data_IF_793970549528
#
_entry.id   IF_793970549528
#
_cell.length_a   1.000
_cell.length_b   1.000
_cell.length_c   1.000
_cell.angle_alpha   90.00
_cell.angle_beta   90.00
_cell.angle_gamma   90.00
#
_symmetry.space_group_name_H-M   'P 1'
#
loop_
_entity.id
_entity.type
_entity.pdbx_description
1 polymer ?
#
# COMPACT_ATOMS: atom_id res chain seq x y z
N UNK A 1 -22.63 25.76 10.53
CA UNK A 1 -23.74 26.91 9.97
C UNK A 1 -23.33 26.40 8.36
N UNK A 2 -24.34 26.39 7.59
CA UNK A 2 -23.76 26.07 6.41
C UNK A 2 -23.99 27.95 5.29
N UNK A 3 -23.20 28.42 4.59
CA UNK A 3 -23.39 28.83 4.03
C UNK A 3 -22.73 29.21 2.33
N UNK A 4 -23.59 28.88 1.53
CA UNK A 4 -24.00 28.95 0.06
C UNK A 4 -22.84 29.73 -0.58
N UNK A 5 -21.42 29.53 -1.60
CA UNK A 5 -21.24 30.67 -2.54
C UNK A 5 -21.40 29.93 -3.88
N UNK A 6 -22.16 30.80 -4.75
CA UNK A 6 -22.69 30.57 -5.92
C UNK A 6 -21.33 30.88 -6.98
N UNK A 7 -21.47 30.36 -8.25
CA UNK A 7 -20.87 30.58 -9.76
C UNK A 7 -20.32 31.61 -10.04
N UNK A 8 -18.80 31.62 -10.26
CA UNK A 8 -18.56 32.55 -10.85
C UNK A 8 -17.82 31.69 -12.28
N UNK A 9 -18.03 32.29 -13.63
CA UNK A 9 -17.26 31.75 -14.60
C UNK A 9 -15.06 32.31 -14.82
N UNK A 10 -15.06 32.23 -14.94
CA UNK A 10 -13.91 32.66 -15.48
C UNK A 10 -13.33 32.03 -17.42
N UNK A 11 -12.92 33.42 -17.60
CA UNK A 11 -12.53 33.20 -19.26
C UNK A 11 -11.49 31.84 -19.63
N UNK A 12 -11.51 31.77 -20.53
CA UNK A 12 -10.82 30.99 -21.20
C UNK A 12 -9.08 31.91 -21.88
N UNK A 13 -7.93 31.28 -21.67
CA UNK A 13 -6.86 31.88 -22.62
C UNK A 13 -5.98 30.84 -23.02
N UNK A 14 -5.24 31.14 -24.96
CA UNK A 14 -5.24 30.51 -25.49
C UNK A 14 -3.82 30.44 -25.71
N UNK A 15 -3.98 29.56 -26.21
CA UNK A 15 -2.39 28.37 -26.76
C UNK A 15 -0.88 29.31 -27.66
N UNK A 16 0.03 28.68 -27.04
CA UNK A 16 1.19 29.02 -27.32
C UNK A 16 2.60 28.03 -27.50
N UNK A 17 2.94 27.82 -29.12
CA UNK A 17 3.91 26.92 -29.56
C UNK A 17 5.05 26.25 -28.98
N UNK A 18 5.21 24.87 -29.01
CA UNK A 18 6.74 24.31 -29.33
C UNK A 18 8.15 24.82 -29.39
N UNK A 19 8.89 24.52 -28.62
CA UNK A 19 10.19 24.25 -29.42
C UNK A 19 11.15 23.21 -28.39
N UNK A 20 11.37 22.05 -29.34
CA UNK A 20 12.08 21.00 -29.16
C UNK A 20 13.39 21.11 -29.26
N UNK A 21 14.17 20.32 -28.48
CA UNK A 21 15.46 20.49 -28.34
C UNK A 21 15.84 18.61 -28.12
N UNK A 22 16.55 17.81 -28.80
CA UNK A 22 16.85 16.58 -28.94
C UNK A 22 18.32 16.38 -28.13
N UNK A 23 18.34 15.49 -26.91
CA UNK A 23 19.13 14.87 -26.08
C UNK A 23 19.17 13.51 -26.61
N UNK A 24 20.52 12.78 -26.74
CA UNK A 24 20.87 10.98 -26.94
C UNK A 24 21.34 11.12 -25.35
N UNK A 25 20.88 10.06 -24.69
CA UNK A 25 21.56 9.36 -23.62
C UNK A 25 22.95 8.30 -23.69
N UNK A 26 23.87 8.32 -23.15
CA UNK A 26 25.06 7.88 -23.13
C UNK A 26 24.72 6.70 -22.54
N UNK A 27 25.60 5.05 -23.56
CA UNK A 27 25.27 3.91 -22.47
C UNK A 27 25.85 3.42 -20.80
N UNK A 28 24.43 2.80 -20.57
CA UNK A 28 24.72 2.44 -19.47
C UNK A 28 25.21 1.22 -18.58
N UNK A 29 26.01 0.43 -18.54
CA UNK A 29 26.60 -0.33 -17.99
C UNK A 29 25.89 -1.49 -17.22
N UNK A 30 25.50 -2.43 -17.45
CA UNK A 30 24.78 -3.31 -16.89
C UNK A 30 25.23 -4.41 -16.16
N UNK A 31 24.84 -3.91 -14.35
CA UNK A 31 24.57 -4.46 -13.54
C UNK A 31 23.36 -5.60 -13.28
N UNK A 32 23.21 -6.84 -13.23
CA UNK A 32 22.24 -7.53 -13.34
C UNK A 32 21.85 -7.41 -11.65
N UNK A 33 20.76 -7.05 -11.43
CA UNK A 33 19.97 -7.12 -10.35
C UNK A 33 19.19 -8.69 -10.35
N UNK A 34 18.72 -9.51 -9.65
CA UNK A 34 19.05 -10.94 -9.50
C UNK A 34 17.16 -10.97 -10.25
N UNK A 35 16.86 -10.84 -11.26
CA UNK A 35 15.50 -10.61 -11.75
C UNK A 35 15.23 -12.35 -11.58
N UNK A 36 15.72 -12.85 -11.82
CA UNK A 36 15.42 -14.30 -11.76
C UNK A 36 14.61 -15.14 -10.78
N UNK A 37 14.82 -14.13 -9.95
CA UNK A 37 14.31 -14.65 -8.43
C UNK A 37 12.68 -13.62 -7.64
N UNK A 38 12.69 -12.58 -8.46
CA UNK A 38 11.17 -12.20 -8.34
C UNK A 38 10.56 -12.62 -9.42
N UNK A 39 11.21 -13.09 -10.39
CA UNK A 39 10.25 -13.86 -11.54
C UNK A 39 10.13 -15.45 -11.46
N UNK A 40 10.46 -15.93 -10.66
CA UNK A 40 10.37 -17.53 -10.05
C UNK A 40 9.13 -17.32 -8.77
N UNK A 41 9.36 -16.04 -7.87
CA UNK A 41 8.29 -15.60 -7.34
C UNK A 41 6.55 -15.40 -7.70
N UNK A 42 6.72 -14.90 -8.93
CA UNK A 42 5.88 -14.48 -9.87
C UNK A 42 5.09 -15.76 -10.29
N UNK A 43 5.93 -16.48 -10.59
CA UNK A 43 5.58 -18.31 -11.30
C UNK A 43 4.89 -18.70 -10.36
N UNK A 44 5.64 -19.26 -8.94
CA UNK A 44 5.16 -19.87 -7.79
C UNK A 44 3.71 -19.10 -7.67
N UNK A 45 3.77 -17.90 -7.54
CA UNK A 45 1.92 -17.51 -6.63
C UNK A 45 1.20 -17.88 -8.30
N UNK A 46 1.34 -17.62 -9.29
CA UNK A 46 0.54 -17.94 -10.70
C UNK A 46 0.11 -19.45 -10.87
N UNK A 47 1.34 -20.20 -10.13
CA UNK A 47 1.40 -21.54 -10.15
C UNK A 47 -0.06 -21.98 -9.31
N UNK A 48 -0.39 -21.36 -7.92
CA UNK A 48 -1.23 -21.55 -6.83
C UNK A 48 -2.44 -21.57 -7.60
N UNK A 49 -2.56 -20.32 -8.27
CA UNK A 49 -3.89 -19.83 -9.16
C UNK A 49 -4.56 -20.69 -9.78
N UNK A 50 -3.90 -21.94 -10.46
CA UNK A 50 -4.74 -23.20 -11.33
C UNK A 50 -5.17 -24.26 -10.35
N UNK A 51 -4.51 -24.34 -9.28
CA UNK A 51 -4.75 -25.03 -8.03
C UNK A 51 -6.98 -25.02 -7.33
N UNK A 52 -6.88 -23.69 -7.50
CA UNK A 52 -8.59 -23.11 -6.94
C UNK A 52 -9.54 -24.00 -8.24
N UNK A 53 -9.44 -25.27 -8.10
CA UNK A 53 -11.11 -25.75 -9.13
C UNK A 53 -11.79 -26.13 -7.90
N UNK A 54 -12.93 -25.27 -7.04
CA UNK A 54 -13.77 -25.18 -6.87
C UNK A 54 -14.93 -25.79 -7.94
N UNK A 55 -15.64 -26.63 -7.94
CA UNK A 55 -17.21 -26.65 -9.45
C UNK A 55 -18.31 -26.23 -8.29
N UNK A 56 -18.00 -24.94 -8.44
CA UNK A 56 -19.36 -24.34 -7.72
C UNK A 56 -20.14 -23.30 -8.67
N UNK A 57 -21.40 -23.76 -8.88
CA UNK A 57 -22.21 -22.92 -10.76
C UNK A 57 -23.03 -21.91 -9.70
N UNK A 58 -22.45 -20.51 -9.40
CA UNK A 58 -23.23 -19.51 -9.01
C UNK A 58 -22.45 -17.97 -9.90
N UNK A 59 -23.36 -17.47 -10.34
CA UNK A 59 -23.52 -16.30 -11.70
C UNK A 59 -22.63 -14.97 -10.85
N UNK A 60 -22.84 -15.23 -9.44
CA UNK A 60 -21.89 -14.44 -9.13
C UNK A 60 -20.16 -14.49 -9.35
N UNK A 61 -19.81 -15.27 -9.49
CA UNK A 61 -18.24 -15.36 -9.95
C UNK A 61 -17.95 -15.36 -11.31
N UNK A 62 -18.81 -15.64 -12.17
CA UNK A 62 -18.45 -14.54 -13.66
C UNK A 62 -18.44 -13.10 -13.42
N UNK A 63 -19.40 -12.71 -12.53
CA UNK A 63 -19.29 -11.17 -12.36
C UNK A 63 -18.39 -10.49 -12.18
N UNK A 64 -17.53 -11.48 -10.92
CA UNK A 64 -15.87 -10.73 -10.61
C UNK A 64 -15.20 -11.57 -10.96
N UNK A 65 -14.80 -12.09 -11.94
CA UNK A 65 -14.08 -12.33 -13.17
C UNK A 65 -14.10 -11.53 -13.92
N UNK A 66 -15.43 -11.06 -14.36
CA UNK A 66 -15.30 -9.99 -15.94
C UNK A 66 -14.73 -8.52 -15.38
N UNK A 67 -15.26 -7.97 -13.53
CA UNK A 67 -14.80 -7.17 -13.13
C UNK A 67 -13.49 -7.06 -12.87
N UNK A 68 -12.66 -7.95 -12.24
CA UNK A 68 -10.94 -8.30 -12.56
C UNK A 68 -10.48 -7.36 -14.09
N UNK A 69 -11.21 -8.38 -14.89
CA UNK A 69 -10.91 -8.41 -16.29
C UNK A 69 -10.30 -6.81 -16.24
N UNK A 70 -11.52 -6.08 -16.23
CA UNK A 70 -11.83 -4.86 -16.85
C UNK A 70 -10.68 -3.64 -16.10
N UNK A 71 -10.62 -4.34 -14.65
CA UNK A 71 -9.61 -3.60 -13.90
C UNK A 71 -7.92 -3.85 -14.76
N UNK A 72 -8.06 -4.78 -14.48
CA UNK A 72 -6.51 -5.21 -15.20
C UNK A 72 -6.06 -4.51 -16.86
N UNK A 73 -7.34 -4.43 -17.50
CA UNK A 73 -7.55 -3.84 -18.82
C UNK A 73 -6.77 -2.36 -18.31
N UNK A 74 -7.09 -1.92 -17.57
CA UNK A 74 -6.71 -0.04 -16.91
C UNK A 74 -5.54 -0.03 -16.29
N UNK A 75 -5.00 -0.97 -15.68
CA UNK A 75 -3.66 -1.35 -15.07
C UNK A 75 -3.10 -0.82 -16.43
N UNK A 76 -2.98 -2.44 -17.51
CA UNK A 76 -1.90 -2.21 -18.49
C UNK A 76 -1.78 -0.92 -19.40
N UNK A 77 -3.20 -0.43 -19.78
CA UNK A 77 -3.18 0.96 -20.21
C UNK A 77 -2.05 1.71 -19.50
N UNK A 78 -2.33 2.01 -18.24
CA UNK A 78 -1.94 2.85 -16.90
C UNK A 78 -0.62 2.74 -16.94
N UNK A 79 -0.01 1.50 -17.15
CA UNK A 79 1.24 1.16 -17.09
C UNK A 79 2.35 1.60 -18.72
N UNK A 80 1.06 1.48 -19.98
CA UNK A 80 2.16 2.01 -21.02
C UNK A 80 2.09 2.99 -21.34
N UNK A 81 1.08 3.98 -20.67
CA UNK A 81 1.76 5.02 -20.79
C UNK A 81 2.33 5.88 -19.49
N UNK A 82 3.40 5.25 -18.74
CA UNK A 82 3.82 5.22 -17.54
C UNK A 82 5.38 5.14 -18.30
N UNK A 83 6.31 6.59 -18.05
CA UNK A 83 8.37 6.48 -17.96
C UNK A 83 8.51 4.95 -16.74
N UNK A 84 9.31 4.58 -16.87
CA UNK A 84 9.56 3.80 -16.14
C UNK A 84 10.32 4.36 -14.82
N UNK A 85 10.71 3.75 -13.63
CA UNK A 85 10.90 4.08 -12.38
C UNK A 85 12.73 3.80 -12.76
N UNK A 86 12.99 5.01 -11.72
CA UNK A 86 14.54 4.77 -12.51
C UNK A 86 15.17 4.94 -10.76
N UNK A 87 16.60 4.56 -10.41
CA UNK A 87 17.49 4.77 -9.32
C UNK A 87 17.71 6.25 -9.63
N UNK A 88 16.75 7.12 -8.75
CA UNK A 88 17.10 8.82 -9.12
C UNK A 88 18.05 9.19 -7.96
N UNK A 89 19.20 10.11 -8.47
CA UNK A 89 20.20 10.28 -8.09
C UNK A 89 19.95 11.44 -6.55
N UNK A 90 19.15 11.63 -6.52
CA UNK A 90 18.35 12.45 -5.08
C UNK A 90 18.21 11.14 -3.93
N UNK A 91 18.18 9.73 -3.95
CA UNK A 91 18.40 8.48 -3.40
C UNK A 91 19.97 8.04 -3.06
N UNK A 92 20.40 8.71 -3.70
CA UNK A 92 21.99 7.81 -3.61
C UNK A 92 22.86 8.35 -2.30
N UNK A 93 22.49 9.00 -1.59
CA UNK A 93 22.50 9.07 -0.69
C UNK A 93 21.96 8.83 0.62
N UNK A 94 20.87 7.90 0.53
CA UNK A 94 20.02 7.78 1.34
C UNK A 94 20.08 5.73 1.80
N UNK A 95 19.65 5.77 2.78
CA UNK A 95 19.29 3.95 3.24
C UNK A 95 18.47 3.39 2.15
N UNK A 96 17.41 4.52 1.10
CA UNK A 96 16.74 3.47 0.28
C UNK A 96 17.49 4.00 -1.47
N UNK A 97 18.78 4.38 -1.64
CA UNK A 97 19.26 4.00 -2.60
C UNK A 97 19.42 2.96 -3.64
N UNK A 98 18.48 2.28 -3.52
CA UNK A 98 18.57 0.44 -4.04
C UNK A 98 16.84 0.60 -4.60
N UNK A 99 16.38 1.65 -4.27
CA UNK A 99 14.49 1.43 -4.74
C UNK A 99 14.24 2.11 -6.20
N UNK A 100 13.76 2.07 -6.91
CA UNK A 100 13.47 2.63 -8.23
C UNK A 100 12.06 3.17 -8.17
N UNK A 101 12.01 4.39 -7.90
CA UNK A 101 10.85 5.79 -8.17
C UNK A 101 11.11 6.36 -9.44
N UNK A 102 9.63 6.80 -9.59
CA UNK A 102 9.21 7.55 -10.47
C UNK A 102 10.10 8.74 -10.41
N UNK A 103 10.33 9.48 -11.11
CA UNK A 103 11.33 11.05 -11.02
C UNK A 103 10.26 11.89 -11.25
N UNK A 104 8.92 11.85 -11.51
CA UNK A 104 7.51 13.21 -11.36
C UNK A 104 6.95 13.22 -10.20
N UNK A 105 7.21 12.25 -9.19
CA UNK A 105 6.78 12.12 -8.05
C UNK A 105 7.03 13.30 -7.20
N UNK A 106 6.45 14.15 -6.79
CA UNK A 106 6.60 15.47 -5.54
C UNK A 106 7.21 15.01 -5.05
N UNK A 107 8.45 15.33 -4.31
CA UNK A 107 9.05 14.57 -2.68
C UNK A 107 8.28 15.76 -1.62
N UNK A 108 7.78 15.52 -0.60
CA UNK A 108 7.18 16.48 0.22
C UNK A 108 7.91 16.52 1.75
N UNK A 109 9.28 15.91 1.97
CA UNK A 109 9.81 16.07 2.76
C UNK A 109 11.41 15.76 2.74
N UNK A 110 11.98 16.40 1.25
CA UNK A 110 12.76 16.35 0.64
C UNK A 110 13.60 15.06 0.91
N UNK A 111 14.91 14.60 0.83
CA UNK A 111 15.52 13.06 -0.02
C UNK A 111 14.68 12.15 0.81
N UNK A 112 14.76 11.78 2.27
CA UNK A 112 14.39 11.15 3.01
C UNK A 112 13.78 11.41 4.54
N UNK A 113 13.02 10.74 5.25
CA UNK A 113 12.23 9.58 4.38
C UNK A 113 11.82 9.97 3.18
N UNK A 114 11.44 8.81 2.46
CA UNK A 114 10.61 9.30 1.41
C UNK A 114 9.12 8.96 1.42
N UNK A 115 8.55 10.83 1.26
CA UNK A 115 7.64 10.98 1.38
C UNK A 115 6.46 11.74 0.39
N UNK A 116 5.70 11.03 -0.73
CA UNK A 116 6.11 11.74 -2.29
C UNK A 116 4.42 11.57 -2.59
N UNK A 117 3.41 12.44 -2.97
CA UNK A 117 2.59 12.47 -4.11
C UNK A 117 2.91 12.96 -5.77
N UNK A 118 1.67 11.91 -6.60
CA UNK A 118 1.30 12.09 -7.83
C UNK A 118 1.48 13.53 -8.19
N UNK A 119 2.18 14.30 -9.27
CA UNK A 119 1.85 15.59 -10.13
C UNK A 119 -0.19 15.17 -9.79
N UNK A 120 -0.80 16.08 -9.59
CA UNK A 120 -2.35 16.05 -9.57
C UNK A 120 -2.79 15.93 -10.96
N UNK A 121 -2.51 16.92 -11.56
CA UNK A 121 -3.19 16.33 -13.27
C UNK A 121 -2.71 14.96 -13.84
N UNK A 122 -1.63 14.34 -13.56
CA UNK A 122 -1.04 12.99 -13.61
C UNK A 122 -1.98 12.16 -13.22
N UNK A 123 -2.08 12.01 -11.86
CA UNK A 123 -3.17 11.01 -11.28
C UNK A 123 -4.16 11.37 -11.86
N UNK A 124 -4.99 12.54 -11.93
CA UNK A 124 -6.46 12.74 -12.67
C UNK A 124 -6.02 12.13 -13.80
N UNK A 125 -4.75 12.22 -14.80
CA UNK A 125 -5.10 11.15 -16.11
C UNK A 125 -5.19 10.11 -16.26
N UNK A 126 -4.62 9.39 -15.11
CA UNK A 126 -4.53 8.04 -15.33
C UNK A 126 -6.17 6.89 -14.79
N UNK A 127 -6.94 7.80 -14.48
CA UNK A 127 -8.26 7.75 -13.94
C UNK A 127 -8.43 6.83 -12.73
N UNK A 128 -9.85 6.14 -12.82
CA UNK A 128 -9.95 5.23 -11.53
C UNK A 128 -8.78 3.84 -10.35
N UNK A 129 -7.66 3.97 -11.39
CA UNK A 129 -6.79 2.84 -11.48
C UNK A 129 -5.72 3.89 -11.25
N UNK A 130 -4.58 4.12 -10.23
CA UNK A 130 -3.69 4.76 -9.87
C UNK A 130 -2.26 4.00 -10.31
N UNK A 131 -1.57 3.45 -11.69
CA UNK A 131 -0.53 3.13 -11.70
C UNK A 131 0.76 3.14 -10.56
N UNK A 132 1.09 1.89 -10.14
CA UNK A 132 1.45 1.62 -8.96
C UNK A 132 3.00 2.98 -8.75
N UNK A 133 4.03 3.71 -9.51
CA UNK A 133 4.68 4.15 -9.32
C UNK A 133 4.13 6.09 -9.01
N UNK A 134 3.02 6.03 -9.76
CA UNK A 134 2.58 7.03 -9.66
C UNK A 134 1.82 7.14 -7.77
N UNK A 135 1.16 5.76 -7.43
CA UNK A 135 0.73 6.28 -5.95
C UNK A 135 1.33 6.69 -5.02
N UNK A 136 0.76 7.24 -4.60
CA UNK A 136 1.04 8.53 -3.20
C UNK A 136 2.27 7.21 -2.46
N UNK A 137 3.34 7.73 -1.72
CA UNK A 137 4.39 6.93 -0.78
C UNK A 137 4.10 8.01 0.88
N UNK A 138 4.06 7.51 1.68
CA UNK A 138 4.15 7.63 2.75
C UNK A 138 5.24 6.82 3.25
N UNK A 139 6.43 7.00 4.05
CA UNK A 139 7.47 6.06 5.07
C UNK A 139 7.98 7.35 6.34
N UNK A 140 8.10 6.42 6.78
CA UNK A 140 8.21 6.68 8.88
C UNK A 140 9.56 6.63 8.40
N UNK A 141 10.26 6.19 8.50
CA UNK A 141 11.55 5.68 8.39
C UNK A 141 12.21 4.83 6.71
N UNK A 142 13.74 4.21 7.09
CA UNK A 142 14.00 3.93 5.74
C UNK A 142 13.03 2.25 5.56
N UNK A 143 12.98 2.12 3.70
CA UNK A 143 12.21 0.47 3.72
C UNK A 143 13.13 -0.18 4.31
N UNK A 144 12.72 -1.35 4.53
CA UNK A 144 13.47 -2.37 4.76
C UNK A 144 13.22 -3.15 3.31
N UNK A 145 14.99 -3.86 3.15
CA UNK A 145 15.37 -4.55 1.91
C UNK A 145 14.79 -6.03 2.51
N UNK A 146 13.74 -6.60 2.60
CA UNK A 146 12.27 -7.63 2.45
C UNK A 146 12.89 -8.80 1.78
N UNK A 147 12.62 -10.06 1.50
CA UNK A 147 13.15 -11.25 0.78
C UNK A 147 12.12 -12.18 1.27
N UNK A 148 11.45 -12.39 -0.03
CA UNK A 148 10.08 -12.84 -0.30
C UNK A 148 10.37 -15.06 0.72
N UNK A 149 11.59 -15.23 0.68
CA UNK A 149 12.00 -16.23 1.27
C UNK A 149 11.96 -16.76 2.52
N UNK A 150 12.55 -15.08 3.19
CA UNK A 150 13.07 -14.99 4.68
C UNK A 150 11.70 -14.29 5.43
N UNK A 151 10.71 -14.13 4.72
CA UNK A 151 9.59 -12.68 5.12
C UNK A 151 8.53 -14.11 5.79
N UNK A 152 8.63 -13.57 7.49
CA UNK A 152 7.72 -14.52 8.36
C UNK A 152 6.65 -13.51 8.76
N UNK A 153 5.29 -13.67 9.19
CA UNK A 153 4.18 -13.01 10.21
C UNK A 153 3.99 -13.65 11.35
N UNK A 154 4.14 -13.24 12.61
CA UNK A 154 3.90 -13.92 13.48
C UNK A 154 1.97 -13.87 14.14
N UNK A 155 1.34 -14.29 14.06
CA UNK A 155 -0.01 -14.04 14.54
C UNK A 155 -0.07 -14.71 16.09
N UNK A 156 -0.30 -13.61 16.90
CA UNK A 156 0.13 -13.88 18.14
C UNK A 156 -1.07 -13.43 19.41
N UNK A 157 -0.53 -13.44 21.09
CA UNK A 157 -1.45 -12.74 21.74
C UNK A 157 -2.90 -13.66 22.77
N UNK A 158 -3.97 -13.19 22.23
CA UNK A 158 -5.21 -13.28 22.54
C UNK A 158 -6.00 -14.62 21.26
N UNK A 159 -4.90 -15.79 21.55
CA UNK A 159 -5.02 -16.66 20.02
C UNK A 159 -5.32 -18.14 20.50
N UNK A 160 -5.83 -19.05 20.32
CA UNK A 160 -5.47 -20.30 21.03
C UNK A 160 -4.53 -20.83 20.05
N UNK A 161 -4.26 -20.78 19.19
CA UNK A 161 -3.03 -21.49 18.76
C UNK A 161 -1.76 -20.51 17.36
N UNK A 162 -1.43 -19.59 18.15
CA UNK A 162 -0.08 -18.66 17.69
C UNK A 162 0.24 -19.77 16.61
N UNK A 163 0.78 -18.58 15.81
CA UNK A 163 1.17 -19.60 14.49
C UNK A 163 2.68 -18.10 13.52
N UNK A 164 3.73 -18.75 13.00
CA UNK A 164 4.38 -17.77 11.90
C UNK A 164 4.24 -18.12 10.74
N UNK A 165 3.67 -17.69 9.95
CA UNK A 165 3.38 -18.13 8.60
C UNK A 165 4.85 -17.88 7.81
N UNK A 166 5.23 -18.04 6.80
CA UNK A 166 5.97 -17.79 5.92
C UNK A 166 5.08 -17.26 4.65
N UNK A 167 5.72 -16.51 3.73
CA UNK A 167 5.17 -16.16 2.78
C UNK A 167 4.75 -17.40 1.69
N UNK A 168 5.01 -18.69 1.61
CA UNK A 168 4.67 -19.44 0.80
C UNK A 168 3.08 -20.14 1.64
N UNK A 169 3.40 -20.51 2.88
CA UNK A 169 2.37 -20.83 3.28
C UNK A 169 1.26 -19.69 3.69
N UNK A 170 1.41 -18.35 3.73
CA UNK A 170 0.57 -17.71 3.31
C UNK A 170 -0.39 -17.75 2.36
N UNK A 171 0.26 -17.75 1.09
CA UNK A 171 -0.90 -17.93 -0.34
C UNK A 171 -0.98 -18.59 -0.66
N UNK A 172 -0.65 -20.42 -0.02
CA UNK A 172 -1.18 -21.92 -0.20
C UNK A 172 -2.15 -21.83 0.73
N UNK A 173 -1.36 -21.76 1.63
CA UNK A 173 -2.75 -22.38 3.05
C UNK A 173 -4.42 -21.78 3.28
N UNK A 174 -4.46 -20.65 2.25
CA UNK A 174 -5.22 -19.54 2.37
C UNK A 174 -6.01 -19.23 1.18
N UNK A 175 -7.82 -18.92 1.13
CA UNK A 175 -7.69 -18.43 -0.07
C UNK A 175 -7.54 -16.72 -0.02
N UNK A 176 -7.64 -16.34 -1.53
CA UNK A 176 -7.26 -14.57 -1.63
C UNK A 176 -8.65 -14.10 -2.18
N UNK A 177 -8.26 -12.85 -2.32
CA UNK A 177 -9.30 -12.18 -2.70
C UNK A 177 -8.86 -11.01 -3.39
N UNK A 178 -9.40 -10.50 -4.29
CA UNK A 178 -9.17 -9.08 -5.36
C UNK A 178 -9.75 -8.29 -5.63
N UNK A 179 -9.70 -7.24 -5.18
CA UNK A 179 -10.55 -5.99 -5.39
C UNK A 179 -9.84 -4.30 -5.21
N UNK A 180 -10.91 -3.02 -5.82
CA UNK A 180 -10.09 -1.84 -5.99
C UNK A 180 -10.16 -1.13 -4.66
N UNK A 181 -8.89 -0.65 -4.01
CA UNK A 181 -9.19 0.26 -2.91
C UNK A 181 -8.47 1.54 -2.94
N UNK A 182 -9.03 2.48 -2.54
CA UNK A 182 -8.62 3.86 -2.12
C UNK A 182 -8.43 4.02 -0.92
N UNK A 183 -6.73 4.36 -1.02
CA UNK A 183 -6.16 4.91 0.07
C UNK A 183 -5.84 6.23 0.10
N UNK A 184 -6.06 7.01 0.85
CA UNK A 184 -5.77 8.23 1.46
C UNK A 184 -5.33 8.72 2.64
N UNK A 185 -4.12 9.40 2.91
CA UNK A 185 -3.50 10.07 3.57
C UNK A 185 -4.19 10.65 4.75
N UNK A 186 -4.18 10.66 6.16
CA UNK A 186 -4.73 11.23 6.89
C UNK A 186 -4.36 13.01 7.04
N UNK A 187 -3.34 13.03 6.45
CA UNK A 187 -2.61 14.72 5.92
C UNK A 187 -2.50 14.85 4.27
N UNK A 188 -3.95 14.41 3.61
CA UNK A 188 -4.18 15.00 2.15
C UNK A 188 -4.97 16.54 2.18
N UNK A 189 -4.10 17.06 1.67
CA UNK A 189 -4.58 18.38 1.93
C UNK A 189 -4.45 19.59 3.28
N UNK A 190 -3.03 19.00 3.48
CA UNK A 190 -2.69 19.56 4.78
C UNK A 190 -1.95 20.94 4.19
N UNK A 191 -1.05 20.86 3.25
CA UNK A 191 -1.36 22.42 2.65
C UNK A 191 -1.85 23.46 3.23
N UNK A 192 -3.45 23.45 2.88
CA UNK A 192 -4.13 24.33 2.91
C UNK A 192 -4.20 24.92 4.12
N UNK A 193 -4.70 23.96 5.34
CA UNK A 193 -4.87 24.14 6.61
C UNK A 193 -3.24 24.71 6.78
N UNK A 194 -1.74 24.31 6.90
CA UNK A 194 -0.70 25.15 7.07
C UNK A 194 -0.71 26.51 6.17
N UNK A 195 -1.28 27.00 5.12
CA UNK A 195 -1.24 28.33 5.15
C UNK A 195 -2.16 29.27 6.00
N UNK A 196 -3.57 28.72 6.08
CA UNK A 196 -4.01 29.10 7.11
C UNK A 196 -3.29 30.06 8.76
N UNK A 197 -2.83 28.22 9.43
CA UNK A 197 -2.07 28.38 10.48
C UNK A 197 -1.02 26.88 10.28
N UNK A 198 0.18 27.29 10.73
CA UNK A 198 0.93 25.91 10.72
C UNK A 198 0.96 25.34 11.53
N UNK A 199 1.00 23.82 10.90
CA UNK A 199 0.85 22.82 11.91
C UNK A 199 1.95 22.10 12.20
N UNK A 200 2.32 20.79 13.00
CA UNK A 200 3.77 20.27 13.00
C UNK A 200 3.96 19.26 11.91
N UNK A 201 2.60 18.91 11.18
CA UNK A 201 2.60 17.91 9.79
C UNK A 201 3.44 19.05 8.70
N UNK A 202 4.36 18.27 8.02
CA UNK A 202 4.59 18.61 6.43
C UNK A 202 3.54 18.82 5.16
N UNK A 203 3.74 19.51 4.29
CA UNK A 203 2.68 19.59 3.33
C UNK A 203 2.48 18.92 2.65
N UNK A 204 1.20 18.38 2.33
CA UNK A 204 0.45 17.78 1.32
C UNK A 204 -0.28 18.28 0.04
N UNK A 205 -0.34 18.18 -0.62
CA UNK A 205 -1.07 18.82 -1.36
C UNK A 205 -2.10 18.01 -1.37
N UNK A 206 -3.32 17.63 -2.77
CA UNK A 206 -4.58 17.00 -2.63
C UNK A 206 -4.06 15.68 -3.42
N UNK A 207 -3.22 15.40 -3.65
CA UNK A 207 -3.26 13.62 -4.39
C UNK A 207 -2.26 12.89 -2.76
N UNK A 208 -2.18 13.23 -1.87
CA UNK A 208 -2.26 12.23 -0.75
C UNK A 208 -3.46 10.89 -0.87
N UNK A 209 -3.38 10.46 -2.25
CA UNK A 209 -4.27 9.87 -2.38
C UNK A 209 -4.71 8.49 -3.47
N UNK A 210 -4.68 7.33 -3.87
CA UNK A 210 -4.08 6.90 -4.85
C UNK A 210 -5.32 5.46 -4.79
N UNK A 211 -6.03 4.66 -5.89
CA UNK A 211 -6.44 3.73 -6.09
C UNK A 211 -5.80 3.18 -6.85
N UNK A 212 -5.79 1.34 -5.85
CA UNK A 212 -4.83 0.10 -6.30
C UNK A 212 -6.08 -1.14 -6.39
N UNK A 213 -6.01 -1.98 -7.82
CA UNK A 213 -6.32 -3.15 -7.21
C UNK A 213 -5.40 -4.44 -6.31
N UNK A 214 -5.88 -4.87 -5.04
CA UNK A 214 -5.47 -5.31 -4.57
C UNK A 214 -5.53 -6.90 -3.81
N UNK A 215 -4.54 -7.57 -4.15
CA UNK A 215 -5.04 -9.01 -4.15
C UNK A 215 -3.85 -9.79 -2.82
N UNK A 216 -4.99 -10.19 -1.74
CA UNK A 216 -4.12 -10.77 -0.65
C UNK A 216 -4.94 -12.27 0.27
N UNK A 217 -4.61 -12.03 1.09
CA UNK A 217 -5.40 -13.04 2.03
C UNK A 217 -6.37 -12.51 3.11
N UNK A 218 -7.58 -12.63 3.30
CA UNK A 218 -8.46 -12.45 4.44
C UNK A 218 -7.76 -12.02 5.76
N UNK A 219 -7.96 -11.60 6.49
CA UNK A 219 -7.39 -11.33 8.14
C UNK A 219 -8.46 -12.37 8.51
N UNK A 220 -9.59 -12.13 8.76
CA UNK A 220 -10.45 -12.86 9.52
C UNK A 220 -10.18 -14.67 9.01
N UNK A 221 -10.13 -15.04 8.10
CA UNK A 221 -9.27 -16.38 7.52
C UNK A 221 -8.57 -16.42 8.30
N UNK A 222 -7.12 -15.72 8.58
CA UNK A 222 -6.08 -16.32 9.41
C UNK A 222 -6.46 -16.37 10.67
N UNK A 223 -7.06 -14.97 11.38
CA UNK A 223 -7.45 -15.23 13.24
C UNK A 223 -8.57 -16.26 13.27
N UNK A 224 -9.71 -16.62 12.43
CA UNK A 224 -10.05 -17.97 12.14
C UNK A 224 -9.42 -18.85 12.92
N UNK A 225 -8.64 -18.77 11.51
CA UNK A 225 -7.12 -20.32 11.66
C UNK A 225 -6.44 -20.50 13.33
N UNK A 226 -6.28 -19.44 14.00
CA UNK A 226 -5.60 -19.25 14.99
C UNK A 226 -6.75 -19.46 16.22
N UNK A 227 -8.12 -18.79 16.15
CA UNK A 227 -8.93 -19.59 17.06
C UNK A 227 -9.05 -18.25 18.04
N UNK A 228 -9.07 -16.88 17.79
CA UNK A 228 -8.82 -16.03 18.57
C UNK A 228 -10.05 -15.94 19.51
N UNK A 229 -9.84 -15.87 21.09
CA UNK A 229 -10.49 -15.29 21.71
C UNK A 229 -11.48 -15.38 21.74
N UNK A 230 -12.92 -14.82 23.02
CA UNK A 230 -14.03 -14.24 22.73
C UNK A 230 -14.14 -12.74 23.65
N UNK A 231 -14.49 -11.95 23.67
CA UNK A 231 -15.04 -10.71 24.03
C UNK A 231 -14.83 -10.64 25.46
N UNK A 232 -15.40 -11.84 26.27
CA UNK A 232 -15.00 -11.76 27.65
C UNK A 232 -13.76 -12.59 28.29
N UNK A 233 -13.39 -13.47 26.95
CA UNK A 233 -11.56 -13.49 27.29
C UNK A 233 -10.92 -12.21 26.96
N UNK A 234 -11.39 -10.92 27.30
CA UNK A 234 -10.26 -10.05 26.59
C UNK A 234 -9.91 -10.04 25.28
N UNK A 235 -10.13 -10.62 24.42
CA UNK A 235 -9.79 -10.11 23.25
C UNK A 235 -10.67 -9.09 22.36
N UNK A 236 -9.82 -7.70 22.58
CA UNK A 236 -10.75 -6.86 21.83
C UNK A 236 -10.43 -5.81 20.86
N UNK A 237 -8.61 -6.05 20.48
CA UNK A 237 -8.21 -5.40 19.36
C UNK A 237 -7.39 -5.82 18.78
N UNK A 238 -6.99 -5.96 17.28
CA UNK A 238 -6.07 -6.57 16.78
C UNK A 238 -4.84 -5.60 16.69
N UNK A 239 -3.94 -5.83 16.86
CA UNK A 239 -2.26 -4.88 17.10
C UNK A 239 -1.88 -5.34 15.34
N UNK A 240 -1.37 -4.49 14.27
CA UNK A 240 -0.59 -4.87 13.37
C UNK A 240 0.89 -3.89 13.95
N UNK A 241 1.75 -4.77 13.47
CA UNK A 241 3.69 -4.35 13.92
C UNK A 241 4.19 -4.68 12.31
N UNK A 242 4.59 -3.76 11.75
CA UNK A 242 5.98 -3.69 10.68
C UNK A 242 7.10 -3.83 11.28
N UNK A 243 8.20 -4.32 10.08
CA UNK A 243 9.33 -3.91 10.39
C UNK A 243 10.53 -3.01 10.20
N UNK A 244 9.57 -1.59 9.85
CA UNK A 244 10.44 -0.77 9.31
C UNK A 244 10.51 0.35 11.08
N UNK A 245 11.98 0.45 10.66
CA UNK A 245 12.60 1.52 12.24
C UNK A 245 12.23 2.78 12.47
N UNK A 246 11.66 3.08 13.51
CA UNK A 246 11.12 4.46 13.70
C UNK A 246 12.36 5.45 13.69
N UNK A 247 12.39 6.83 13.41
CA UNK A 247 13.67 7.59 13.23
C UNK A 247 13.42 8.16 14.87
N UNK A 248 14.41 8.69 15.94
CA UNK A 248 14.39 9.00 17.21
C UNK A 248 13.26 8.07 18.01
N UNK A 249 12.94 7.13 17.78
CA UNK A 249 11.76 6.22 18.48
C UNK A 249 13.08 4.81 19.47
N UNK A 250 13.83 5.20 19.56
CA UNK A 250 14.55 4.20 20.38
C UNK A 250 14.65 2.64 20.00
N UNK A 251 14.41 2.62 18.52
CA UNK A 251 13.73 1.07 17.91
C UNK A 251 12.73 0.58 18.76
N UNK A 252 11.26 1.74 18.46
CA UNK A 252 10.48 1.29 17.94
C UNK A 252 9.91 0.98 16.79
N UNK A 253 8.89 -0.10 16.39
CA UNK A 253 8.39 -0.14 15.27
C UNK A 253 7.57 0.76 14.96
N UNK A 254 7.00 0.79 13.79
CA UNK A 254 5.92 1.37 12.96
C UNK A 254 4.45 0.35 13.33
N UNK A 255 3.29 0.76 14.09
CA UNK A 255 2.23 -0.05 14.57
C UNK A 255 1.08 0.44 14.69
N UNK A 256 -0.04 -0.29 14.43
CA UNK A 256 -1.43 0.40 15.07
C UNK A 256 -2.35 -1.05 15.41
N UNK A 257 -3.46 -0.36 15.51
CA UNK A 257 -4.73 -1.18 15.62
C UNK A 257 -5.91 -1.04 15.01
N UNK A 258 -7.11 -2.02 15.09
CA UNK A 258 -8.42 -2.06 15.09
C UNK A 258 -9.05 -2.79 15.80
N UNK A 259 -10.29 -2.71 16.21
CA UNK A 259 -11.12 -3.42 16.78
C UNK A 259 -11.39 -4.46 16.30
N UNK A 260 -11.35 -5.67 17.48
CA UNK A 260 -11.54 -7.49 16.95
C UNK A 260 -12.31 -8.21 16.17
N UNK A 261 -14.02 -7.24 16.24
CA UNK A 261 -15.16 -7.40 15.63
C UNK A 261 -14.74 -6.93 14.33
N UNK A 262 -13.98 -5.61 13.82
CA UNK A 262 -13.75 -5.74 12.28
C UNK A 262 -13.37 -6.03 11.79
N UNK A 263 -11.82 -7.04 12.56
CA UNK A 263 -11.22 -7.42 11.79
C UNK A 263 -11.51 -8.90 11.55
N UNK A 264 -12.65 -10.01 12.11
CA UNK A 264 -13.12 -10.53 12.04
C UNK A 264 -14.33 -10.71 11.08
N UNK A 265 -15.05 -9.40 10.73
CA UNK A 265 -16.06 -9.29 9.92
C UNK A 265 -15.83 -9.06 8.45
N UNK A 266 -15.93 -10.30 8.11
CA UNK A 266 -15.77 -10.46 6.64
C UNK A 266 -16.35 -9.76 5.36
N UNK A 267 -17.38 -8.63 6.10
CA UNK A 267 -17.99 -7.67 5.21
C UNK A 267 -17.18 -6.41 5.32
N UNK A 268 -15.70 -6.42 5.86
CA UNK A 268 -15.01 -5.24 5.77
C UNK A 268 -14.22 -5.47 4.57
N UNK A 269 -13.65 -6.52 4.52
CA UNK A 269 -12.87 -7.04 3.16
C UNK A 269 -11.45 -6.65 4.15
N UNK A 270 -10.85 -7.04 4.92
CA UNK A 270 -9.44 -6.79 5.05
C UNK A 270 -8.73 -7.39 4.95
N UNK A 271 -7.56 -7.97 4.04
CA UNK A 271 -6.89 -8.38 3.68
C UNK A 271 -4.97 -8.26 3.44
N UNK A 272 -4.40 -9.31 3.99
CA UNK A 272 -3.08 -9.07 3.99
C UNK A 272 -2.30 -9.30 2.80
N UNK A 273 -2.41 -7.65 2.34
CA UNK A 273 -2.20 -7.59 0.57
C UNK A 273 -0.52 -7.97 0.42
N UNK A 274 -0.37 -8.86 -0.73
CA UNK A 274 1.13 -9.00 -0.90
C UNK A 274 0.83 -8.93 -2.59
N UNK A 275 0.39 -8.47 -3.43
CA UNK A 275 -0.02 -8.02 -4.79
C UNK A 275 -0.79 -6.59 -5.16
N UNK A 276 -0.70 -5.43 -5.85
CA UNK A 276 -1.19 -4.39 -6.14
C UNK A 276 -0.79 -4.28 -8.19
N UNK A 277 -1.81 -4.30 -8.62
CA UNK A 277 -2.24 -4.08 -9.94
C UNK A 277 -1.93 -5.32 -10.35
N UNK A 278 -2.06 -6.15 -10.13
CA UNK A 278 -1.49 -7.88 -10.93
C UNK A 278 0.35 -8.05 -10.56
N UNK A 279 0.65 -6.96 -9.65
CA UNK A 279 2.41 -7.41 -9.66
C UNK A 279 2.53 -7.71 -8.40
N UNK A 280 3.62 -8.06 -7.86
CA UNK A 280 4.21 -8.48 -6.21
C UNK A 280 4.03 -6.57 -5.73
N UNK A 281 3.81 -6.80 -4.59
CA UNK A 281 4.41 -5.43 -4.22
C UNK A 281 5.15 -4.78 -4.17
N UNK A 282 5.53 -3.62 -4.44
CA UNK A 282 7.09 -2.57 -4.40
C UNK A 282 7.50 -2.70 -2.69
N UNK A 283 8.90 -2.22 -2.63
CA UNK A 283 9.40 -1.47 -1.43
C UNK A 283 8.62 -1.11 -1.12
N UNK A 284 8.30 0.47 -2.04
CA UNK A 284 8.02 1.99 -0.98
C UNK A 284 6.48 1.28 -0.48
N UNK A 285 5.76 0.32 -1.34
CA UNK A 285 4.57 -0.12 -1.15
C UNK A 285 3.67 -1.25 -0.01
N UNK A 286 5.14 -1.74 0.98
CA UNK A 286 5.14 -2.99 1.88
C UNK A 286 5.80 -4.59 1.52
N UNK A 287 6.18 -4.31 0.11
CA UNK A 287 6.89 -5.54 -0.10
C UNK A 287 7.42 -6.35 1.24
N UNK A 288 7.17 -7.91 1.80
CA UNK A 288 6.14 -8.37 0.45
C UNK A 288 5.13 -8.66 1.02
N UNK A 289 4.65 -7.92 2.33
CA UNK A 289 3.50 -7.76 3.06
C UNK A 289 3.02 -6.93 3.17
N UNK A 290 1.22 -6.66 3.04
CA UNK A 290 1.05 -5.44 4.07
C UNK A 290 -0.22 -5.49 4.81
N UNK A 291 -1.04 -4.75 5.29
CA UNK A 291 -2.66 -4.56 5.64
C UNK A 291 -3.02 -3.54 4.53
N UNK A 292 -4.21 -4.16 4.27
CA UNK A 292 -4.88 -2.95 3.72
C UNK A 292 -6.54 -2.92 4.63
N UNK A 293 -7.38 -2.45 4.40
CA UNK A 293 -8.37 -1.86 5.30
C UNK A 293 -9.27 -0.82 4.73
N UNK A 294 -10.19 -1.38 3.78
CA UNK A 294 -10.97 -0.25 2.90
C UNK A 294 -11.90 0.97 3.89
N UNK A 295 -11.83 1.77 3.33
CA UNK A 295 -12.75 2.96 4.08
C UNK A 295 -11.53 3.36 5.49
N UNK A 296 -10.45 3.20 5.73
CA UNK A 296 -9.55 3.64 6.56
C UNK A 296 -8.59 4.85 5.84
N UNK A 297 -8.52 5.40 6.76
CA UNK A 297 -6.93 6.38 6.59
C UNK A 297 -5.78 5.64 6.33
N UNK A 298 -4.82 5.42 5.19
CA UNK A 298 -3.99 4.88 5.18
C UNK A 298 -2.55 4.63 6.54
N UNK A 299 -2.60 5.59 7.56
CA UNK A 299 -2.15 4.83 8.70
C UNK A 299 -2.67 4.07 9.54
N UNK A 300 -3.61 3.25 9.44
CA UNK A 300 -4.29 1.77 9.28
C UNK A 300 -3.56 1.00 8.69
N UNK A 301 -2.87 0.77 7.76
CA UNK A 301 -2.61 0.26 6.72
C UNK A 301 -1.15 -0.63 6.42
N UNK A 302 -0.66 -0.61 7.77
CA UNK A 302 0.92 -1.10 7.78
C UNK A 302 1.26 -1.95 7.06
N UNK A 303 2.75 -1.23 6.51
CA UNK A 303 3.17 -1.92 5.37
C UNK A 303 4.35 -2.71 6.45
N UNK A 304 4.90 -3.76 5.65
CA UNK A 304 6.34 -4.80 6.35
C UNK A 304 5.33 -5.36 7.09
N UNK A 305 4.48 -6.34 6.99
CA UNK A 305 3.80 -6.41 8.29
C UNK A 305 4.64 -7.63 8.74
N UNK A 306 4.99 -7.59 10.41
CA UNK A 306 5.93 -8.36 10.99
C UNK A 306 4.72 -9.02 11.89
N UNK A 307 3.98 -8.83 12.66
CA UNK A 307 3.25 -9.07 14.26
C UNK A 307 1.76 -8.96 14.06
N UNK A 308 1.03 -9.57 13.71
CA UNK A 308 -0.41 -9.58 14.25
C UNK A 308 -0.76 -10.00 15.75
N UNK A 309 -1.15 -8.95 16.87
CA UNK A 309 -1.50 -9.58 17.89
C UNK A 309 -2.27 -8.80 18.44
N UNK A 310 -3.28 -10.05 19.06
CA UNK A 310 -4.83 -9.78 19.67
C UNK A 310 -4.74 -9.63 20.99
N UNK A 311 -5.05 -8.06 21.24
CA UNK A 311 -4.62 -7.81 22.23
C UNK A 311 -5.78 -7.67 23.28
N UNK A 312 -6.08 -6.86 24.51
CA UNK A 312 -7.36 -6.35 25.37
C UNK A 312 -7.45 -5.21 24.98
N UNK A 313 -6.27 -3.81 24.90
CA UNK A 313 -5.68 -2.88 24.82
C UNK A 313 -5.45 -2.09 23.28
N UNK A 314 -6.12 -1.14 22.71
CA UNK A 314 -5.33 -0.70 21.70
C UNK A 314 -4.16 -0.53 21.15
N UNK A 315 -3.59 -0.35 20.30
CA UNK A 315 -1.77 -0.33 20.47
C UNK A 315 -1.55 0.96 21.09
N UNK A 316 -0.47 0.95 21.79
CA UNK A 316 0.14 1.69 22.74
C UNK A 316 1.22 2.60 22.43
N UNK A 317 1.59 2.28 19.91
CA UNK A 317 2.43 2.78 19.29
C UNK A 317 1.78 4.60 19.30
N UNK A 318 3.11 5.07 19.12
CA UNK A 318 3.08 6.54 19.22
C UNK A 318 2.16 6.98 17.71
N UNK A 319 2.39 6.32 17.19
CA UNK A 319 1.86 6.36 15.86
C UNK A 319 0.31 6.04 16.10
N UNK A 320 -0.14 5.44 16.54
CA UNK A 320 -1.43 4.98 16.95
C UNK A 320 -2.28 6.10 17.46
N UNK A 321 -1.44 6.63 18.47
CA UNK A 321 -2.03 7.48 19.89
C UNK A 321 -2.47 9.01 19.24
N UNK A 322 -1.58 9.33 18.57
CA UNK A 322 -1.39 10.70 17.17
C UNK A 322 -1.84 10.68 16.42
N UNK A 323 -3.11 10.00 15.96
CA UNK A 323 -3.69 9.39 14.50
C UNK A 323 -4.90 9.55 15.04
N UNK A 324 -5.46 9.12 16.42
CA UNK A 324 -6.88 8.79 17.02
C UNK A 324 -7.94 10.39 16.55
#
# INVERSE_FOLDING_TARGET
MATSVDNRHYPSLTSAMNAGISFKPPPVPSRSFDSHRHQNVQTVVRENENTDGYDSSDDEDESHNRNVSYYMTMVHKSNSDLEPSILDSRDESTADNWIHRNSSMVRLTGKHPFNAEAPLPRLMHHGFITPVPLHYVRNHGPVPKADWSEWTIEVTGLVKRPVILTMEQLISEFPSREYPVTLVCAGNRRKEQNMVKQTIGFNWGSAGVSTSLWKGVPLSEILRRCGVYSRRGGALNVCFEGAEDLPGGGGSKYGTSIKKEMAMDPARDIILAYMQNGELLTPDHGFPVRIIVPGFIGGRMVKWLKRIIVTPQESDNNVHISTR
#
